data_IF_809202417240
#
_entry.id   IF_809202417240
#
_cell.length_a   1.000
_cell.length_b   1.000
_cell.length_c   1.000
_cell.angle_alpha   90.00
_cell.angle_beta   90.00
_cell.angle_gamma   90.00
#
_symmetry.space_group_name_H-M   'P 1'
#
loop_
_entity.id
_entity.type
_entity.pdbx_description
1 polymer ?
#
# COMPACT_ATOMS: atom_id res chain seq x y z
N UNK A 1 -15.88 -4.57 -14.65
CA UNK A 1 -14.68 -5.20 -14.87
C UNK A 1 -13.40 -4.63 -14.47
N UNK A 2 -12.85 -5.20 -13.34
CA UNK A 2 -12.12 -4.65 -12.34
C UNK A 2 -10.82 -4.74 -12.95
N UNK A 3 -10.36 -3.11 -13.75
CA UNK A 3 -9.40 -3.23 -14.46
C UNK A 3 -7.90 -2.95 -13.16
N UNK A 4 -6.95 -4.54 -12.84
CA UNK A 4 -5.55 -4.51 -12.39
C UNK A 4 -4.94 -3.40 -12.83
N UNK A 5 -3.79 -2.80 -11.87
CA UNK A 5 -2.57 -2.25 -12.23
C UNK A 5 -1.38 -3.48 -11.95
N UNK A 6 -0.68 -4.04 -12.84
CA UNK A 6 0.34 -5.03 -12.35
C UNK A 6 1.71 -3.89 -12.05
N UNK A 7 2.60 -4.36 -11.23
CA UNK A 7 3.64 -3.59 -10.92
C UNK A 7 4.58 -4.73 -9.90
N UNK A 8 5.37 -4.20 -9.59
CA UNK A 8 6.81 -5.04 -8.71
C UNK A 8 6.55 -4.20 -7.60
N UNK A 9 7.26 -5.19 -6.32
CA UNK A 9 7.35 -4.72 -5.22
C UNK A 9 8.76 -5.72 -4.65
N UNK A 10 9.50 -5.08 -3.89
CA UNK A 10 10.77 -5.76 -3.53
C UNK A 10 11.43 -6.60 -4.70
N UNK A 11 11.37 -6.52 -5.76
CA UNK A 11 11.51 -7.35 -6.79
C UNK A 11 10.32 -8.47 -7.77
N UNK A 12 8.93 -8.53 -6.43
CA UNK A 12 7.97 -9.68 -6.55
C UNK A 12 6.49 -8.97 -7.66
N UNK A 13 6.60 -9.92 -8.19
CA UNK A 13 5.64 -9.28 -9.10
C UNK A 13 4.00 -9.17 -8.34
N UNK A 14 3.19 -8.10 -8.47
CA UNK A 14 1.65 -7.82 -8.10
C UNK A 14 0.83 -7.24 -8.53
N UNK A 15 -0.57 -7.28 -8.27
CA UNK A 15 -1.69 -6.70 -8.91
C UNK A 15 -2.13 -5.84 -8.26
N UNK A 16 -2.71 -4.54 -8.39
CA UNK A 16 -3.61 -4.08 -7.16
C UNK A 16 -4.68 -3.25 -7.94
N UNK A 17 -6.13 -3.34 -7.26
CA UNK A 17 -6.96 -2.16 -7.70
C UNK A 17 -6.94 -0.94 -7.72
N UNK A 18 -7.44 -0.23 -8.72
CA UNK A 18 -7.21 0.96 -8.73
C UNK A 18 -7.21 2.19 -7.33
N UNK A 19 -8.02 1.89 -6.56
CA UNK A 19 -8.30 2.62 -5.55
C UNK A 19 -7.71 1.74 -3.52
N UNK A 20 -6.75 0.79 -4.62
CA UNK A 20 -5.84 0.52 -3.57
C UNK A 20 -3.94 1.29 -3.26
N UNK A 21 -4.13 1.47 -1.83
CA UNK A 21 -3.02 2.29 -1.68
C UNK A 21 -1.71 1.37 -1.74
N UNK A 22 -0.60 1.67 -1.78
CA UNK A 22 0.61 1.00 -2.05
C UNK A 22 0.88 -0.07 -0.59
N UNK A 23 0.19 0.80 0.48
CA UNK A 23 0.66 0.19 1.67
C UNK A 23 -0.94 -1.30 1.83
N UNK A 24 -1.83 -1.14 1.13
CA UNK A 24 -3.22 -1.83 0.99
C UNK A 24 -2.68 -3.27 0.22
N UNK A 25 -2.06 -2.72 -0.71
CA UNK A 25 -1.80 -3.75 -1.63
C UNK A 25 0.09 -4.80 -1.05
N UNK A 26 0.50 -3.77 -0.27
CA UNK A 26 1.67 -4.93 0.30
C UNK A 26 1.49 -5.67 1.33
N UNK A 27 0.52 -4.94 2.11
CA UNK A 27 -0.30 -6.01 3.09
C UNK A 27 -1.21 -7.33 2.73
N UNK A 28 -1.66 -6.92 1.71
CA UNK A 28 -2.49 -8.48 1.13
C UNK A 28 -1.64 -9.05 0.29
N UNK A 29 -0.45 -8.77 0.01
CA UNK A 29 0.70 -9.58 -1.09
C UNK A 29 1.69 -9.98 0.15
N UNK A 30 1.34 -9.70 1.63
CA UNK A 30 2.29 -10.48 2.78
C UNK A 30 3.30 -9.36 2.69
N UNK A 31 3.33 -8.42 2.33
CA UNK A 31 4.59 -7.53 2.03
C UNK A 31 4.33 -6.26 3.97
N UNK A 32 4.83 -6.36 4.78
CA UNK A 32 4.75 -5.66 6.15
C UNK A 32 5.23 -4.43 5.96
N UNK A 33 4.10 -3.21 5.88
CA UNK A 33 5.06 -1.76 5.76
C UNK A 33 4.49 -1.10 7.30
N UNK A 34 5.31 -0.67 8.10
CA UNK A 34 4.61 -0.07 9.48
C UNK A 34 4.02 1.02 9.44
N UNK A 35 2.95 0.91 10.15
CA UNK A 35 2.60 2.42 10.27
C UNK A 35 1.56 2.29 12.07
N UNK A 36 1.16 3.70 11.99
CA UNK A 36 0.99 3.94 13.56
C UNK A 36 -0.16 5.00 13.39
N UNK A 37 -0.69 5.79 12.00
CA UNK A 37 -1.40 6.58 12.12
C UNK A 37 -2.52 5.97 11.00
N UNK A 38 -2.96 4.71 10.96
CA UNK A 38 -3.88 4.28 10.41
C UNK A 38 -4.50 3.10 11.04
N UNK A 39 -5.31 2.40 11.22
CA UNK A 39 -6.03 1.66 11.27
C UNK A 39 -7.28 0.99 9.96
N UNK A 40 -7.11 -0.57 10.11
CA UNK A 40 -8.72 -0.40 8.75
C UNK A 40 -9.90 -1.20 9.49
N UNK A 41 -9.81 0.08 10.59
CA UNK A 41 -11.56 0.24 11.36
C UNK A 41 -12.59 0.90 10.84
N UNK A 42 -13.58 0.99 10.71
CA UNK A 42 -14.53 2.05 10.36
C UNK A 42 -14.59 3.11 10.87
N UNK A 43 -14.55 4.61 10.27
CA UNK A 43 -14.06 5.93 11.06
C UNK A 43 -12.54 6.37 11.39
N UNK A 44 -11.85 5.33 10.88
CA UNK A 44 -10.32 5.46 11.17
C UNK A 44 -10.23 6.02 9.64
N UNK A 45 -9.10 7.49 9.51
CA UNK A 45 -8.86 7.92 8.62
C UNK A 45 -7.19 7.80 7.96
N UNK A 46 -6.78 7.49 6.92
CA UNK A 46 -5.05 7.68 6.57
C UNK A 46 -4.96 8.78 6.92
N UNK A 47 -4.23 9.20 8.05
CA UNK A 47 -3.87 10.77 8.23
C UNK A 47 -2.23 11.47 7.93
N UNK A 48 -1.35 10.09 7.35
CA UNK A 48 -0.43 10.12 6.89
C UNK A 48 1.01 11.19 7.75
N UNK A 49 0.77 11.26 9.50
CA UNK A 49 1.55 11.97 10.09
C UNK A 49 2.42 10.76 10.98
N UNK A 50 2.13 10.01 10.64
CA UNK A 50 3.65 9.36 11.32
C UNK A 50 4.62 8.65 10.56
N UNK A 51 4.58 9.05 9.24
CA UNK A 51 5.75 9.09 8.35
C UNK A 51 6.16 7.80 8.08
N UNK A 52 5.97 6.36 9.18
CA UNK A 52 6.12 5.32 9.02
C UNK A 52 6.24 4.48 7.86
N UNK A 53 5.04 4.81 7.19
CA UNK A 53 4.81 3.78 6.04
C UNK A 53 5.16 4.56 4.51
N UNK A 54 6.58 4.82 4.73
CA UNK A 54 7.11 5.24 3.53
C UNK A 54 7.96 4.28 2.90
N UNK A 55 8.03 4.67 1.46
CA UNK A 55 8.72 3.67 0.49
C UNK A 55 9.24 4.10 -1.04
N UNK A 56 9.96 3.69 -1.30
CA UNK A 56 10.64 4.74 -2.57
C UNK A 56 9.97 4.29 -3.66
N UNK A 57 10.34 4.96 -4.64
CA UNK A 57 9.50 4.79 -6.25
C UNK A 57 10.60 4.84 -7.25
N UNK A 58 11.00 3.11 -7.30
CA UNK A 58 11.77 3.17 -8.16
C UNK A 58 11.27 3.97 -9.56
N UNK A 59 12.45 4.73 -9.94
CA UNK A 59 12.28 6.05 -11.12
C UNK A 59 11.89 7.15 -11.09
N UNK A 60 11.43 7.68 -10.11
CA UNK A 60 10.94 8.59 -9.59
C UNK A 60 12.25 9.65 -8.53
#
# INVERSE_FOLDING_TARGET
MTVSIRFTLDGREGEAAPDESIWQAARRLGTEIPHLCYRPEPGYRADGNCRACMVEIEGE
#
